data_IF_889328541464
#
_entry.id   IF_889328541464
#
_cell.length_a   1.000
_cell.length_b   1.000
_cell.length_c   1.000
_cell.angle_alpha   90.00
_cell.angle_beta   90.00
_cell.angle_gamma   90.00
#
_symmetry.space_group_name_H-M   'P 1'
#
loop_
_entity.id
_entity.type
_entity.pdbx_description
1 polymer ?
#
# COMPACT_ATOMS: atom_id res chain seq x y z
N UNK A 1 -2.97 5.71 -17.98
CA UNK A 1 -1.91 5.43 -17.45
C UNK A 1 -0.89 4.26 -18.72
N UNK A 2 -1.95 4.12 -19.81
CA UNK A 2 -0.81 3.00 -20.37
C UNK A 2 -1.07 3.64 -22.14
N UNK A 3 -1.94 4.77 -21.92
CA UNK A 3 -1.85 5.67 -23.42
C UNK A 3 -0.98 5.68 -24.21
N UNK A 4 0.22 6.17 -23.54
CA UNK A 4 1.62 6.24 -24.17
C UNK A 4 2.18 5.43 -25.42
N UNK A 5 2.15 6.06 -26.45
CA UNK A 5 3.12 4.92 -27.41
C UNK A 5 4.45 4.57 -26.90
N UNK A 6 4.68 3.28 -26.80
CA UNK A 6 5.82 2.81 -26.25
C UNK A 6 7.05 3.22 -27.09
N UNK A 7 7.00 3.48 -28.28
CA UNK A 7 8.23 3.36 -29.03
C UNK A 7 8.54 5.34 -29.19
N UNK A 8 7.81 5.92 -28.75
CA UNK A 8 8.37 7.27 -28.48
C UNK A 8 9.66 7.81 -27.54
N UNK A 9 10.24 8.00 -28.38
CA UNK A 9 11.42 8.55 -27.61
C UNK A 9 11.51 9.80 -27.04
N UNK A 10 12.39 9.35 -25.63
CA UNK A 10 12.46 10.54 -24.39
C UNK A 10 13.92 10.82 -24.74
N UNK A 11 14.20 11.97 -23.55
CA UNK A 11 15.72 12.34 -23.70
C UNK A 11 16.39 11.43 -22.44
N UNK A 12 15.44 11.84 -21.49
CA UNK A 12 16.10 11.14 -20.51
C UNK A 12 17.41 11.56 -19.79
N UNK A 13 17.78 12.86 -19.46
CA UNK A 13 19.00 13.24 -19.04
C UNK A 13 19.90 13.19 -19.81
N UNK A 14 19.73 13.36 -21.18
CA UNK A 14 20.82 13.10 -22.07
C UNK A 14 21.08 11.85 -22.73
N UNK A 15 20.53 11.05 -21.91
CA UNK A 15 21.29 9.18 -22.15
C UNK A 15 19.97 8.83 -23.44
N UNK A 16 18.99 9.35 -23.56
CA UNK A 16 17.94 8.59 -24.67
C UNK A 16 17.47 7.47 -24.19
N UNK A 17 16.09 6.99 -25.06
CA UNK A 17 15.49 5.80 -24.86
C UNK A 17 13.79 6.05 -25.21
N UNK A 18 13.43 4.70 -24.90
CA UNK A 18 12.17 5.03 -25.49
C UNK A 18 11.04 5.02 -24.19
N UNK A 19 9.82 5.26 -24.68
CA UNK A 19 8.80 5.33 -23.24
C UNK A 19 8.88 3.89 -22.97
N UNK A 20 9.17 2.55 -23.69
CA UNK A 20 8.56 1.25 -23.26
C UNK A 20 9.69 0.73 -22.69
N UNK A 21 10.79 1.70 -22.76
CA UNK A 21 11.99 0.96 -21.53
C UNK A 21 12.40 1.79 -20.50
N UNK A 22 11.78 3.30 -20.62
CA UNK A 22 11.60 4.21 -18.90
C UNK A 22 10.29 4.37 -18.46
N UNK A 23 9.14 3.55 -19.02
CA UNK A 23 7.82 4.13 -18.57
C UNK A 23 7.79 3.21 -16.82
N UNK A 24 8.79 2.37 -16.16
CA UNK A 24 8.66 2.40 -15.03
C UNK A 24 9.42 3.22 -13.81
N UNK A 25 10.51 4.15 -14.16
CA UNK A 25 10.66 5.07 -13.79
C UNK A 25 9.84 6.55 -13.95
N UNK A 26 8.91 6.39 -14.79
CA UNK A 26 8.29 7.71 -14.88
C UNK A 26 7.62 8.11 -13.42
N UNK A 27 6.59 6.80 -12.73
CA UNK A 27 6.06 7.19 -11.98
C UNK A 27 6.73 7.73 -10.26
N UNK A 28 8.60 6.91 -10.29
CA UNK A 28 9.28 7.37 -9.38
C UNK A 28 9.57 8.92 -9.62
N UNK A 29 9.77 8.95 -11.01
CA UNK A 29 10.66 10.72 -11.09
C UNK A 29 9.31 11.60 -11.27
N UNK A 30 7.88 11.26 -11.20
CA UNK A 30 6.91 12.41 -11.18
C UNK A 30 6.59 12.30 -9.42
N UNK A 31 6.71 11.11 -8.39
CA UNK A 31 7.26 11.08 -7.21
C UNK A 31 7.87 12.15 -6.59
N UNK A 32 8.83 12.03 -7.62
CA UNK A 32 10.65 12.90 -6.84
C UNK A 32 9.97 14.32 -6.74
N UNK A 33 8.99 15.05 -8.06
CA UNK A 33 9.39 16.20 -8.70
C UNK A 33 8.31 16.97 -7.48
N UNK A 34 6.92 16.00 -7.26
CA UNK A 34 6.20 16.08 -6.38
C UNK A 34 6.48 16.52 -4.86
N UNK A 35 7.98 15.50 -4.45
CA UNK A 35 8.57 15.64 -3.34
C UNK A 35 9.15 16.65 -2.98
N UNK A 36 9.84 17.08 -4.08
CA UNK A 36 10.96 18.38 -4.56
C UNK A 36 10.50 19.56 -3.97
N UNK A 37 8.98 19.75 -4.88
CA UNK A 37 8.72 21.02 -4.82
C UNK A 37 8.16 21.08 -3.10
N UNK A 38 7.56 19.97 -2.97
CA UNK A 38 6.93 20.40 -1.51
C UNK A 38 8.14 20.42 -0.26
N UNK A 39 8.84 20.25 -0.91
CA UNK A 39 10.07 20.70 0.17
C UNK A 39 10.71 22.00 -0.70
N UNK A 40 11.19 22.38 -1.33
CA UNK A 40 11.20 23.74 -2.20
C UNK A 40 10.41 24.81 -1.49
N UNK A 41 8.92 24.53 -1.56
CA UNK A 41 8.53 25.33 -0.86
C UNK A 41 8.15 25.98 0.52
N UNK A 42 8.19 24.70 1.51
CA UNK A 42 8.54 24.42 3.05
C UNK A 42 9.62 23.71 2.97
N UNK A 43 10.70 24.19 3.44
CA UNK A 43 11.97 23.13 3.84
C UNK A 43 11.44 22.44 5.10
N UNK A 44 10.21 22.54 5.97
CA UNK A 44 10.20 21.90 7.03
C UNK A 44 8.65 21.25 6.84
N UNK A 45 8.66 20.97 5.82
CA UNK A 45 7.67 20.22 5.77
C UNK A 45 7.81 18.67 5.19
N UNK A 46 7.33 17.57 5.92
CA UNK A 46 7.29 16.07 5.10
C UNK A 46 6.50 15.61 4.09
N UNK A 47 6.57 15.57 2.92
CA UNK A 47 6.08 15.01 1.75
C UNK A 47 5.69 13.91 2.00
N UNK A 48 4.09 14.28 1.58
CA UNK A 48 3.64 12.89 1.55
C UNK A 48 3.15 12.55 0.33
N UNK A 49 3.36 11.93 -0.46
CA UNK A 49 3.33 11.23 -2.16
C UNK A 49 2.76 9.87 -1.99
N UNK A 50 1.26 9.83 -2.56
CA UNK A 50 0.99 8.35 -2.88
C UNK A 50 0.94 8.03 -4.31
N UNK A 51 1.47 7.11 -4.88
CA UNK A 51 1.04 6.22 -5.98
C UNK A 51 0.95 4.87 -6.09
N UNK A 52 0.48 4.60 -7.24
CA UNK A 52 -0.34 3.36 -7.86
C UNK A 52 0.99 2.48 -8.68
N UNK A 53 1.25 2.99 -9.22
CA UNK A 53 2.46 2.58 -10.18
C UNK A 53 3.95 2.94 -9.80
N UNK A 54 4.50 1.89 -9.75
CA UNK A 54 6.32 2.26 -9.29
C UNK A 54 7.08 0.93 -9.80
N UNK A 55 8.49 1.25 -9.65
CA UNK A 55 9.37 0.15 -9.69
C UNK A 55 10.11 0.77 -8.40
N UNK A 56 10.94 -0.52 -7.98
CA UNK A 56 12.15 -0.53 -7.19
C UNK A 56 12.92 0.84 -6.83
N UNK A 57 12.74 1.98 -5.97
CA UNK A 57 13.08 3.23 -5.72
C UNK A 57 12.23 4.07 -5.47
N UNK A 58 10.93 3.61 -5.76
CA UNK A 58 10.00 4.68 -5.43
C UNK A 58 9.54 4.82 -4.56
N UNK A 59 9.94 3.74 -3.56
CA UNK A 59 9.91 3.78 -1.90
C UNK A 59 10.53 5.23 -1.19
N UNK A 60 11.42 5.25 -1.79
CA UNK A 60 12.27 7.24 -1.24
C UNK A 60 11.31 7.97 -1.56
N UNK A 61 10.02 8.55 -2.08
CA UNK A 61 9.31 9.07 -2.25
C UNK A 61 7.89 9.30 -2.14
N UNK A 62 7.60 7.58 -2.36
CA UNK A 62 5.92 7.46 -2.31
C UNK A 62 5.30 6.19 -1.03
N UNK A 63 4.34 5.97 -0.54
CA UNK A 63 3.86 5.17 -0.13
C UNK A 63 2.93 4.95 -1.78
N UNK A 64 2.41 3.57 -1.65
CA UNK A 64 2.07 2.55 -2.82
C UNK A 64 0.87 1.71 -2.37
N UNK A 65 0.19 1.36 -3.04
CA UNK A 65 -1.26 0.53 -2.54
C UNK A 65 -1.48 -0.21 -3.32
N UNK A 66 -2.69 -1.42 -3.31
CA UNK A 66 -2.82 -2.88 -4.08
C UNK A 66 -3.76 -1.94 -5.36
N UNK A 67 -3.97 -0.71 -5.89
CA UNK A 67 -4.50 -0.59 -6.51
C UNK A 67 -6.02 -0.75 -6.03
N UNK A 68 -7.27 -0.76 -7.43
CA UNK A 68 -8.52 -0.25 -7.39
C UNK A 68 -8.71 -2.08 -7.07
N UNK A 69 -8.37 -2.54 -5.92
CA UNK A 69 -8.91 -4.22 -5.79
C UNK A 69 -10.50 -4.21 -5.72
N UNK A 70 -11.45 -5.29 -6.33
CA UNK A 70 -12.61 -5.89 -6.01
C UNK A 70 -13.18 -6.12 -5.06
N UNK A 71 -14.20 -5.79 -4.49
CA UNK A 71 -14.73 -6.15 -3.32
C UNK A 71 -15.22 -7.87 -3.15
N UNK A 72 -14.17 -8.55 -2.68
CA UNK A 72 -14.45 -9.67 -2.40
C UNK A 72 -13.65 -10.52 -1.10
N UNK A 73 -13.86 -11.61 -0.81
CA UNK A 73 -13.19 -12.08 0.33
C UNK A 73 -11.91 -12.78 -0.78
N UNK A 74 -12.01 -12.85 -1.89
CA UNK A 74 -10.55 -13.23 -2.56
C UNK A 74 -9.48 -12.37 -2.44
N UNK A 75 -10.26 -10.88 -2.82
CA UNK A 75 -9.42 -9.76 -3.00
C UNK A 75 -8.86 -9.55 -1.49
N UNK A 76 -9.41 -9.76 -0.29
CA UNK A 76 -9.30 -9.58 1.10
C UNK A 76 -8.07 -10.77 1.56
N UNK A 77 -8.24 -11.71 1.04
CA UNK A 77 -6.94 -13.04 1.29
C UNK A 77 -5.98 -13.05 0.39
N UNK A 78 -5.99 -12.07 -0.67
CA UNK A 78 -4.81 -12.24 -1.88
C UNK A 78 -4.22 -10.71 -1.37
N UNK A 79 -4.99 -9.58 -0.95
CA UNK A 79 -4.16 -8.56 -0.38
C UNK A 79 -2.60 -9.19 0.72
N UNK A 80 -3.22 -9.72 1.06
CA UNK A 80 -1.87 -10.14 2.26
C UNK A 80 -0.76 -10.54 1.34
N UNK A 81 -0.32 -11.56 0.91
CA UNK A 81 0.65 -11.74 -0.08
C UNK A 81 1.09 -10.77 -1.71
N UNK A 82 -0.07 -9.75 -1.64
CA UNK A 82 0.78 -8.73 -2.08
C UNK A 82 1.73 -7.91 -1.56
N UNK A 83 0.97 -7.58 -0.04
CA UNK A 83 1.61 -6.65 0.64
C UNK A 83 3.09 -7.42 1.11
N UNK A 84 2.72 -8.14 1.64
CA UNK A 84 4.32 -8.73 2.28
C UNK A 84 5.10 -9.29 1.02
N UNK A 85 4.65 -9.57 -0.40
CA UNK A 85 5.18 -9.86 -1.61
C UNK A 85 6.46 -8.29 -1.77
N UNK A 86 5.45 -6.77 -2.08
CA UNK A 86 5.80 -5.82 -1.98
C UNK A 86 6.75 -5.28 -1.15
N UNK A 87 6.57 -5.72 0.44
CA UNK A 87 7.67 -5.59 1.67
C UNK A 87 8.71 -6.52 1.27
N UNK A 88 9.26 -7.24 0.30
CA UNK A 88 9.74 -8.41 0.25
C UNK A 88 10.70 -7.48 -0.85
N UNK A 89 9.89 -6.82 -1.70
CA UNK A 89 10.68 -6.58 -3.08
C UNK A 89 11.26 -4.35 -2.49
N UNK A 90 11.02 -4.08 -1.03
CA UNK A 90 11.88 -3.01 -0.90
C UNK A 90 10.65 -1.92 -1.13
N UNK A 91 9.63 -2.11 -0.69
CA UNK A 91 8.63 -1.54 -0.50
C UNK A 91 7.68 -1.80 0.28
N UNK A 92 7.91 -1.09 1.95
CA UNK A 92 7.54 -1.52 2.98
C UNK A 92 6.44 -0.80 3.19
N UNK A 93 5.87 0.61 2.86
CA UNK A 93 4.70 1.07 3.13
C UNK A 93 3.72 0.83 2.04
N UNK A 94 2.90 0.12 2.14
CA UNK A 94 2.19 -0.74 1.53
C UNK A 94 0.81 -0.75 2.23
N UNK A 95 -0.51 -0.73 1.33
CA UNK A 95 -1.60 -1.43 2.16
C UNK A 95 -2.62 -1.40 0.72
N UNK A 96 -3.99 -1.27 1.11
CA UNK A 96 -5.07 -2.13 0.08
C UNK A 96 -5.71 -1.04 0.39
N UNK A 97 -7.06 -0.59 -0.39
CA UNK A 97 -8.27 -0.27 0.03
C UNK A 97 -9.02 -0.77 0.77
N UNK A 98 -9.76 -0.49 2.16
CA UNK A 98 -9.84 -1.30 2.70
C UNK A 98 -11.26 -1.13 2.55
N UNK A 99 -12.63 -2.69 2.55
CA UNK A 99 -13.29 -3.01 2.39
C UNK A 99 -13.95 -2.90 0.19
N UNK A 100 -12.46 -2.50 0.15
CA UNK A 100 -12.77 -2.84 -1.16
C UNK A 100 -12.85 -1.57 -2.42
N UNK A 101 -12.21 -1.71 -3.54
CA UNK A 101 -12.78 0.31 -4.22
C UNK A 101 -13.47 -0.51 -5.03
N UNK A 102 -13.80 -1.45 -6.18
CA UNK A 102 -14.49 -1.92 -7.34
C UNK A 102 -15.50 -2.62 -6.95
N UNK A 103 -16.81 -2.50 -7.57
CA UNK A 103 -17.71 -3.84 -7.10
C UNK A 103 -18.39 -3.34 -6.50
N UNK A 104 -19.07 -4.31 -5.98
CA UNK A 104 -20.31 -4.30 -4.95
C UNK A 104 -20.21 -3.55 -3.52
N UNK A 105 -20.90 -3.02 -2.95
CA UNK A 105 -20.48 -2.77 -1.03
C UNK A 105 -20.12 -3.98 -0.79
N UNK A 106 -19.65 -4.11 0.13
CA UNK A 106 -19.11 -5.34 1.18
C UNK A 106 -20.20 -5.78 1.70
N UNK A 107 -20.40 -6.80 2.52
CA UNK A 107 -20.93 -7.64 3.45
C UNK A 107 -20.43 -6.72 4.63
N UNK A 108 -21.78 -7.07 5.49
CA UNK A 108 -21.00 -6.43 6.69
C UNK A 108 -19.35 -7.32 7.60
N UNK A 109 -19.93 -8.12 7.72
CA UNK A 109 -18.50 -9.70 7.92
C UNK A 109 -17.55 -9.31 7.26
N UNK A 110 -17.91 -9.14 6.03
CA UNK A 110 -16.42 -8.94 5.24
C UNK A 110 -15.61 -7.60 5.24
N UNK A 111 -16.23 -6.45 5.72
CA UNK A 111 -16.15 -4.86 6.07
C UNK A 111 -14.99 -5.55 7.53
N UNK A 112 -16.21 -5.83 8.27
CA UNK A 112 -15.37 -5.73 9.49
C UNK A 112 -13.88 -6.98 9.77
N UNK A 113 -13.76 -8.04 8.66
CA UNK A 113 -12.87 -8.81 8.58
C UNK A 113 -11.86 -7.99 7.76
N UNK A 114 -12.38 -6.91 6.94
CA UNK A 114 -11.35 -6.39 5.64
C UNK A 114 -10.57 -5.45 7.04
N UNK A 115 -11.32 -4.59 7.72
CA UNK A 115 -10.39 -3.72 8.81
C UNK A 115 -9.84 -4.23 9.67
N UNK A 116 -10.27 -5.28 10.21
CA UNK A 116 -9.34 -6.38 11.49
C UNK A 116 -7.96 -6.56 10.79
N UNK A 117 -7.95 -7.09 9.55
CA UNK A 117 -6.78 -7.34 8.79
C UNK A 117 -5.98 -5.83 8.36
N UNK A 118 -7.21 -4.88 8.07
CA UNK A 118 -5.92 -3.62 7.24
C UNK A 118 -5.07 -3.06 8.81
N UNK A 119 -5.39 -3.42 10.03
CA UNK A 119 -4.96 -2.12 11.19
C UNK A 119 -3.96 -2.74 10.83
N UNK A 120 -2.98 -3.55 11.06
CA UNK A 120 -2.02 -4.35 10.67
C UNK A 120 -0.92 -4.29 9.41
N UNK A 121 -1.43 -3.26 8.36
CA UNK A 121 -0.89 -2.98 6.81
C UNK A 121 -0.36 -1.32 7.40
N UNK A 122 0.50 -1.17 6.56
CA UNK A 122 1.59 0.25 6.48
C UNK A 122 0.73 0.76 6.24
N UNK A 123 -0.29 1.08 5.29
CA UNK A 123 -1.73 2.11 4.60
C UNK A 123 -2.90 1.92 5.30
N UNK A 124 -3.09 2.29 6.40
CA UNK A 124 -4.68 1.83 6.58
C UNK A 124 -5.85 3.25 5.80
N UNK A 125 -6.37 2.37 5.13
CA UNK A 125 -7.14 3.07 4.48
C UNK A 125 -8.68 2.77 4.36
N UNK A 126 -9.64 3.36 4.39
CA UNK A 126 -11.11 2.51 4.16
C UNK A 126 -11.32 4.00 2.78
N UNK A 127 -11.17 2.94 1.65
CA UNK A 127 -11.79 3.67 0.39
C UNK A 127 -12.26 3.09 -0.39
N UNK A 128 -13.13 3.94 -1.32
CA UNK A 128 -14.27 2.92 -2.12
C UNK A 128 -14.15 3.98 -3.61
N UNK A 129 -14.91 3.48 -4.53
CA UNK A 129 -15.12 4.04 -5.59
C UNK A 129 -16.45 5.24 -5.04
N UNK A 130 -16.74 6.11 -5.67
CA UNK A 130 -17.88 6.62 -5.34
C UNK A 130 -19.12 7.02 -6.92
N UNK A 131 -18.62 6.38 -7.80
CA UNK A 131 -19.16 6.21 -9.20
C UNK A 131 -20.38 4.70 -9.09
N UNK A 132 -20.27 4.16 -8.15
CA UNK A 132 -21.39 3.09 -8.38
C UNK A 132 -21.56 2.74 -6.77
N UNK A 133 -22.20 2.00 -6.14
CA UNK A 133 -22.97 1.22 -4.77
C UNK A 133 -21.54 1.03 -4.04
N UNK A 134 -20.50 1.57 -4.18
CA UNK A 134 -19.11 0.82 -3.61
C UNK A 134 -19.02 1.78 -2.85
N UNK A 135 -19.58 2.50 -2.59
CA UNK A 135 -18.98 3.58 -1.08
C UNK A 135 -19.35 3.07 0.35
N UNK A 136 -18.01 3.03 0.69
CA UNK A 136 -18.36 1.98 1.85
C UNK A 136 -17.81 3.10 3.08
N UNK A 137 -18.35 3.53 4.78
CA UNK A 137 -17.98 3.97 5.29
C UNK A 137 -18.18 2.74 6.53
N UNK A 138 -17.35 2.91 8.31
CA UNK A 138 -17.56 2.57 9.25
C UNK A 138 -19.14 2.75 9.77
N UNK A 139 -19.59 3.26 9.79
CA UNK A 139 -20.99 3.79 10.32
C UNK A 139 -21.98 3.11 9.56
N UNK A 140 -21.91 2.93 8.60
CA UNK A 140 -22.95 2.19 7.69
C UNK A 140 -23.31 1.15 8.01
N UNK A 141 -22.36 0.01 9.11
CA UNK A 141 -22.25 -1.02 9.22
C UNK A 141 -22.83 -1.03 10.92
N UNK A 142 -24.11 -0.89 11.13
CA UNK A 142 -24.90 -0.01 12.61
C UNK A 142 -24.44 -1.31 13.61
N UNK A 143 -24.73 -2.68 13.36
CA UNK A 143 -24.75 -3.86 14.23
C UNK A 143 -22.97 -3.81 14.75
N UNK A 144 -22.24 -3.55 13.81
CA UNK A 144 -20.92 -4.03 13.89
C UNK A 144 -19.70 -2.39 14.30
N UNK A 145 -20.84 -1.42 14.42
CA UNK A 145 -19.88 -0.17 14.49
C UNK A 145 -18.99 -0.31 15.58
N UNK A 146 -19.26 -0.91 17.32
CA UNK A 146 -18.51 -0.96 18.14
C UNK A 146 -17.43 -1.91 17.61
N UNK A 147 -17.66 -2.51 16.84
CA UNK A 147 -16.40 -3.83 16.67
C UNK A 147 -15.29 -3.43 15.83
N UNK A 148 -16.14 -2.64 15.25
CA UNK A 148 -15.85 -1.39 14.02
C UNK A 148 -14.41 -0.36 14.44
N UNK A 149 -15.04 0.44 15.88
CA UNK A 149 -14.09 1.04 16.46
C UNK A 149 -13.69 0.44 17.00
N UNK A 150 -13.38 -0.61 17.65
CA UNK A 150 -12.50 -1.08 18.66
C UNK A 150 -11.16 -1.15 17.58
N UNK A 151 -11.24 -2.25 16.34
CA UNK A 151 -10.48 -2.20 15.83
C UNK A 151 -9.57 -1.07 15.28
N UNK A 152 -10.39 -0.03 15.13
CA UNK A 152 -9.68 1.52 14.67
C UNK A 152 -9.11 1.88 15.77
N UNK A 153 -9.48 1.66 16.52
CA UNK A 153 -9.18 2.01 18.42
C UNK A 153 -7.93 1.40 18.51
N UNK A 154 -7.42 0.20 18.07
CA UNK A 154 -6.52 -0.57 18.31
C UNK A 154 -4.91 -0.13 17.70
N UNK A 155 -6.07 0.43 16.27
CA UNK A 155 -5.10 0.84 15.20
C UNK A 155 -4.28 1.94 15.84
N UNK A 156 -4.70 3.19 15.97
CA UNK A 156 -4.36 4.34 16.98
C UNK A 156 -3.42 3.97 18.02
N UNK A 157 -3.59 2.39 18.91
CA UNK A 157 -2.55 2.39 19.60
C UNK A 157 -1.14 1.51 19.48
N UNK A 158 -1.57 1.46 18.28
CA UNK A 158 -0.13 0.88 17.66
C UNK A 158 0.68 1.97 16.81
N UNK A 159 -0.16 3.21 16.64
CA UNK A 159 0.93 4.57 16.11
C UNK A 159 2.28 4.68 16.84
N UNK A 160 2.52 4.60 18.04
CA UNK A 160 4.02 4.47 18.43
C UNK A 160 4.59 3.55 17.85
N UNK A 161 4.14 2.42 17.95
CA UNK A 161 5.20 1.13 17.24
C UNK A 161 5.25 1.18 15.62
N UNK A 162 4.36 1.33 14.91
CA UNK A 162 4.40 1.58 13.75
C UNK A 162 5.15 2.84 13.38
N UNK A 163 5.14 3.58 13.93
CA UNK A 163 6.33 4.90 13.71
C UNK A 163 7.63 4.36 13.60
N UNK A 164 7.89 3.43 15.18
CA UNK A 164 9.32 3.35 14.74
C UNK A 164 9.52 2.00 13.83
N UNK A 165 8.65 1.16 13.28
CA UNK A 165 8.89 0.16 12.20
C UNK A 165 8.70 0.99 10.93
N UNK A 166 7.81 2.35 10.70
CA UNK A 166 8.23 2.79 9.59
C UNK A 166 9.88 3.87 9.38
N UNK A 167 10.47 3.38 10.88
CA UNK A 167 11.54 4.49 11.16
C UNK A 167 12.36 3.53 10.65
N UNK A 168 12.50 2.24 10.98
CA UNK A 168 13.20 1.28 11.00
C UNK A 168 13.55 0.70 9.20
N UNK A 169 11.52 1.00 8.53
CA UNK A 169 11.90 0.78 7.04
C UNK A 169 13.07 1.76 6.35
N UNK A 170 12.53 3.19 6.90
CA UNK A 170 13.15 3.77 6.19
C UNK A 170 14.86 3.87 6.35
N UNK A 171 15.12 3.08 7.51
CA UNK A 171 16.85 2.98 7.19
C UNK A 171 17.14 1.87 7.04
N UNK A 172 16.64 0.52 6.67
CA UNK A 172 16.86 -0.85 6.20
C UNK A 172 16.25 -1.21 4.97
N UNK A 173 14.90 -0.32 5.15
CA UNK A 173 13.93 -0.85 3.82
C UNK A 173 12.99 -2.25 4.95
N UNK A 174 13.53 -3.12 6.06
CA UNK A 174 12.64 -4.13 6.66
C UNK A 174 11.30 -3.80 5.99
N UNK A 175 10.38 -4.50 5.87
CA UNK A 175 9.13 -4.82 5.11
C UNK A 175 8.19 -4.22 6.65
N UNK A 176 7.09 -3.75 7.08
CA UNK A 176 6.87 -3.54 8.06
C UNK A 176 5.28 -4.84 8.37
N UNK A 177 4.32 -4.80 6.95
CA UNK A 177 3.44 -6.20 6.97
C UNK A 177 4.72 -7.35 6.51
N UNK A 178 5.25 -8.28 7.20
CA UNK A 178 6.07 -9.06 6.90
C UNK A 178 6.12 -10.67 6.91
N UNK A 179 6.28 -10.57 5.28
CA UNK A 179 6.25 -12.63 5.44
C UNK A 179 7.06 -13.10 6.19
N UNK A 180 6.74 -14.59 6.74
CA UNK A 180 7.25 -15.37 7.79
C UNK A 180 8.78 -15.91 7.38
N UNK A 181 8.72 -15.98 5.72
CA UNK A 181 10.40 -16.25 4.82
C UNK A 181 11.50 -14.96 5.40
N UNK A 182 11.11 -14.04 5.77
CA UNK A 182 11.53 -13.05 5.98
C UNK A 182 12.79 -13.36 7.11
N UNK A 183 12.23 -13.68 8.13
CA UNK A 183 12.86 -13.96 9.26
C UNK A 183 13.21 -15.45 9.45
N UNK A 184 12.88 -16.21 9.14
CA UNK A 184 12.26 -18.17 9.13
C UNK A 184 12.66 -18.49 8.27
N UNK A 185 14.16 -18.12 7.50
CA UNK A 185 14.37 -18.13 5.86
C UNK A 185 14.99 -20.09 5.59
N UNK A 186 15.10 -20.28 7.16
CA UNK A 186 15.81 -21.62 7.10
C UNK A 186 14.64 -22.73 7.83
N UNK A 187 13.62 -22.44 7.42
CA UNK A 187 12.43 -23.00 7.74
C UNK A 187 11.18 -22.95 6.13
N UNK A 188 11.48 -24.65 6.06
CA UNK A 188 10.81 -25.08 4.82
C UNK A 188 9.00 -24.33 4.83
N UNK A 189 8.48 -24.49 5.76
CA UNK A 189 7.17 -23.80 6.26
C UNK A 189 7.03 -22.16 6.03
N UNK A 190 7.73 -22.04 6.04
CA UNK A 190 7.78 -20.43 6.08
C UNK A 190 8.10 -19.89 4.02
N UNK A 191 8.25 -20.80 3.40
CA UNK A 191 8.21 -20.29 2.16
C UNK A 191 7.28 -20.66 1.48
N UNK A 192 6.22 -21.32 2.05
CA UNK A 192 4.94 -21.81 1.97
C UNK A 192 3.63 -20.84 1.94
N UNK A 193 4.24 -20.33 3.11
CA UNK A 193 3.30 -19.72 4.59
C UNK A 193 3.05 -18.06 3.24
N UNK A 194 1.85 -17.97 2.94
CA UNK A 194 1.02 -16.76 1.80
C UNK A 194 0.37 -15.83 3.04
N UNK A 195 -0.21 -16.32 3.76
CA UNK A 195 -1.38 -15.32 4.66
C UNK A 195 -1.34 -15.42 6.03
N UNK A 196 -0.44 -15.83 6.63
CA UNK A 196 0.22 -15.19 7.90
C UNK A 196 1.81 -14.43 7.42
N UNK A 197 1.78 -13.22 8.74
CA UNK A 197 2.53 -12.55 8.47
C UNK A 197 3.36 -11.66 9.82
N UNK A 198 4.38 -11.17 10.09
CA UNK A 198 4.51 -11.00 10.56
C UNK A 198 4.37 -8.99 11.14
N UNK A 199 4.24 -8.45 12.04
CA UNK A 199 3.87 -7.38 12.44
C UNK A 199 4.85 -5.88 12.88
N UNK A 200 5.60 -5.77 12.02
CA UNK A 200 7.26 -4.70 12.47
C UNK A 200 8.11 -5.47 12.79
#
# INVERSE_FOLDING_TARGET
DSLMDKDCICDFDGKGGTIGQLKPLMSTLMCKVGADAVVEHNAKARPYMVCRSGSAGIQRYAQTWCGDNYTSWKSLKYNIPIITGMGLSGQPNEGADIGGFAGPAPTEELFVRWVQNGIFQARFSIHSASNDNTVTEPWMFRESADTIRDAILLRYRFTPYLYSAEYEASQTGAPIMRALVYDFQNDPKAWEESFEFLFG
#
